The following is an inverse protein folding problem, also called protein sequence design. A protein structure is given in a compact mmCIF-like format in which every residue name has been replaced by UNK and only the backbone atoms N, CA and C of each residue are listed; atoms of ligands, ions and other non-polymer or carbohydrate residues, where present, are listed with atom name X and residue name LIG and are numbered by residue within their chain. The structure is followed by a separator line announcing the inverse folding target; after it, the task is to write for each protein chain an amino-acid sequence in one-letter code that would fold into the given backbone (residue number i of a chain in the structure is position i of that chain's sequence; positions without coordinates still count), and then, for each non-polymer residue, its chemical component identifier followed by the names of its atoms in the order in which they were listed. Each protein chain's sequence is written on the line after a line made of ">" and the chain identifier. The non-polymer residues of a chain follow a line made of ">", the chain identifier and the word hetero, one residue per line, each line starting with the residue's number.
data_IF_981661700561
#
_entry.id   IF_981661700561
#
_cell.length_a   1.000
_cell.length_b   1.000
_cell.length_c   1.000
_cell.angle_alpha   90.00
_cell.angle_beta   90.00
_cell.angle_gamma   90.00
#
_symmetry.space_group_name_H-M   'P 1'
#
loop_
_entity.id
_entity.type
_entity.pdbx_description
1 polymer ?
#
# COMPACT_ATOMS: atom_id res chain seq x y z
N UNK A 1 12.30 3.09 -10.56
CA UNK A 1 10.97 2.77 -10.92
C UNK A 1 10.56 2.17 -12.13
N UNK A 2 11.65 1.76 -13.04
CA UNK A 2 11.65 0.83 -14.20
C UNK A 2 10.29 0.02 -13.89
N UNK A 3 10.47 -0.91 -12.99
CA UNK A 3 9.71 -1.88 -12.39
C UNK A 3 8.03 -1.92 -12.85
N UNK A 4 7.64 -0.61 -12.68
CA UNK A 4 6.66 -0.59 -12.38
C UNK A 4 6.11 0.01 -13.92
N UNK A 5 6.81 0.62 -14.95
CA UNK A 5 6.58 1.05 -15.95
C UNK A 5 6.99 -0.56 -16.72
N UNK A 6 7.39 -1.38 -16.78
CA UNK A 6 8.07 -2.58 -17.17
C UNK A 6 6.26 -3.47 -16.77
N UNK A 7 5.86 -3.14 -15.54
CA UNK A 7 4.31 -3.99 -15.55
C UNK A 7 3.14 -3.35 -16.36
N UNK A 8 3.43 -1.66 -16.31
CA UNK A 8 2.82 -1.67 -17.43
C UNK A 8 2.62 -1.60 -18.76
N UNK A 9 3.75 -1.86 -19.56
CA UNK A 9 4.06 -2.60 -20.83
C UNK A 9 3.83 -3.99 -20.90
N UNK A 10 4.37 -4.49 -19.73
CA UNK A 10 3.78 -6.36 -19.74
C UNK A 10 2.16 -6.11 -19.73
N UNK A 11 1.16 -5.36 -19.09
CA UNK A 11 -0.18 -5.32 -18.85
C UNK A 11 -0.60 -5.09 -20.22
N UNK A 12 -0.25 -3.96 -21.46
CA UNK A 12 -0.95 -3.72 -22.49
C UNK A 12 -0.24 -4.43 -23.85
N UNK A 13 1.17 -5.23 -23.38
CA UNK A 13 1.39 -6.57 -24.31
C UNK A 13 0.75 -7.66 -24.22
N UNK A 14 0.43 -8.06 -23.44
CA UNK A 14 0.32 -9.48 -22.68
C UNK A 14 -1.38 -9.55 -22.19
N UNK A 15 -1.76 -8.80 -21.45
CA UNK A 15 -3.07 -8.42 -20.71
C UNK A 15 -4.21 -9.17 -22.08
N UNK A 16 -5.25 -10.11 -21.14
CA UNK A 16 -6.06 -10.31 -21.56
C UNK A 16 -7.91 -9.89 -21.45
N UNK A 17 -8.37 -9.36 -21.93
CA UNK A 17 -9.21 -8.60 -21.35
C UNK A 17 -10.35 -9.12 -21.05
N UNK A 18 -11.18 -8.84 -19.89
CA UNK A 18 -11.92 -9.59 -18.99
C UNK A 18 -12.99 -8.25 -18.40
N UNK A 19 -13.79 -9.05 -18.31
CA UNK A 19 -15.07 -8.33 -17.55
C UNK A 19 -14.75 -8.28 -16.00
N UNK A 20 -15.46 -6.94 -15.45
CA UNK A 20 -15.46 -6.64 -13.96
C UNK A 20 -16.36 -6.67 -13.36
N UNK A 21 -16.60 -6.21 -12.01
CA UNK A 21 -17.93 -5.93 -11.25
C UNK A 21 -18.20 -4.20 -11.37
N UNK A 22 -17.78 -3.84 -12.09
CA UNK A 22 -17.94 -2.03 -12.31
C UNK A 22 -18.26 -1.83 -13.51
N UNK A 23 -18.30 -2.99 -14.44
CA UNK A 23 -18.54 -2.69 -15.89
C UNK A 23 -17.75 -2.41 -16.80
N UNK A 24 -16.89 -1.74 -16.32
CA UNK A 24 -15.82 -0.87 -17.08
C UNK A 24 -14.73 -1.88 -18.07
N UNK A 25 -14.51 -2.95 -17.62
CA UNK A 25 -13.74 -4.02 -17.75
C UNK A 25 -12.90 -3.74 -18.05
N UNK A 26 -11.28 -4.73 -18.01
CA UNK A 26 -10.17 -4.52 -17.70
C UNK A 26 -9.23 -5.25 -18.43
N UNK A 27 -7.62 -5.35 -19.06
CA UNK A 27 -7.28 -5.83 -19.51
C UNK A 27 -6.18 -6.29 -18.30
N UNK A 28 -5.67 -8.04 -18.16
CA UNK A 28 -5.08 -8.24 -16.92
C UNK A 28 -3.84 -9.50 -17.66
N UNK A 29 -2.98 -9.59 -16.30
CA UNK A 29 -2.04 -10.43 -16.47
C UNK A 29 -2.71 -11.12 -14.74
N UNK A 30 -2.27 -12.46 -14.94
CA UNK A 30 -2.00 -13.07 -13.71
C UNK A 30 -0.79 -13.23 -12.86
N UNK A 31 -0.80 -13.03 -11.75
CA UNK A 31 0.62 -12.69 -11.07
C UNK A 31 2.07 -12.10 -11.64
N UNK A 32 2.57 -11.26 -10.89
CA UNK A 32 3.55 -10.07 -11.34
C UNK A 32 4.47 -9.52 -9.53
N UNK A 33 5.63 -9.43 -9.74
CA UNK A 33 6.82 -9.45 -9.16
C UNK A 33 7.31 -7.94 -9.08
N UNK A 34 7.38 -7.04 -8.20
CA UNK A 34 7.94 -6.05 -8.31
C UNK A 34 8.56 -6.05 -7.38
N UNK A 35 10.30 -5.43 -7.07
CA UNK A 35 11.16 -5.19 -5.94
C UNK A 35 11.78 -3.77 -6.06
N UNK A 36 11.38 -3.19 -5.07
CA UNK A 36 12.20 -1.99 -4.79
C UNK A 36 12.78 -2.02 -3.70
N UNK A 37 14.50 -1.62 -3.54
CA UNK A 37 15.38 -1.42 -2.49
C UNK A 37 15.56 -0.09 -2.21
N UNK A 38 14.71 0.24 -0.95
CA UNK A 38 14.66 1.34 -0.29
C UNK A 38 15.83 2.30 0.37
N UNK A 39 17.58 1.77 -0.05
CA UNK A 39 18.76 2.19 0.25
C UNK A 39 18.66 2.96 -0.91
N UNK A 40 18.21 2.90 -2.17
CA UNK A 40 18.18 3.66 -3.52
C UNK A 40 17.19 4.42 -3.32
N UNK A 41 16.38 5.14 -2.27
CA UNK A 41 15.40 6.36 -2.39
C UNK A 41 14.11 5.45 -2.55
N UNK A 42 13.15 6.44 -2.01
CA UNK A 42 11.55 6.11 -1.61
C UNK A 42 11.02 5.95 -3.12
N UNK A 43 10.47 4.89 -3.24
CA UNK A 43 9.41 4.20 -4.30
C UNK A 43 8.57 5.28 -5.06
N UNK A 44 8.27 6.64 -5.14
CA UNK A 44 7.06 7.38 -5.39
C UNK A 44 7.30 7.36 -6.32
N UNK A 45 6.09 7.08 -7.18
CA UNK A 45 6.57 7.48 -9.01
C UNK A 45 6.89 8.71 -9.41
N UNK A 46 8.02 9.18 -10.16
CA UNK A 46 7.81 10.54 -10.60
C UNK A 46 7.73 10.58 -12.49
N UNK A 47 6.92 9.46 -12.88
CA UNK A 47 6.49 9.24 -13.90
C UNK A 47 4.98 9.64 -14.10
N UNK A 48 4.76 10.19 -13.13
CA UNK A 48 3.30 10.83 -12.82
C UNK A 48 3.22 11.45 -11.03
N UNK A 49 2.60 12.64 -10.82
CA UNK A 49 2.41 13.20 -9.75
C UNK A 49 1.50 12.81 -9.05
N UNK A 50 2.05 12.31 -7.60
CA UNK A 50 1.05 11.20 -6.36
C UNK A 50 0.77 12.31 -5.89
N UNK A 51 -0.02 12.46 -5.05
CA UNK A 51 -0.72 12.88 -3.59
C UNK A 51 -0.38 12.38 -2.44
N UNK A 52 0.69 12.57 -2.31
CA UNK A 52 1.70 11.76 -0.71
C UNK A 52 1.22 12.41 0.34
N UNK A 53 0.51 13.30 0.70
CA UNK A 53 -0.08 13.48 1.84
C UNK A 53 -1.16 12.43 1.98
N UNK A 54 -2.53 12.21 1.02
CA UNK A 54 -3.17 10.96 0.70
C UNK A 54 -2.87 9.53 1.68
N UNK A 55 -1.56 8.81 0.86
CA UNK A 55 -1.23 8.01 0.61
C UNK A 55 -0.72 7.97 2.62
N UNK A 56 0.15 9.15 3.05
CA UNK A 56 0.49 8.80 4.94
C UNK A 56 -0.51 8.76 5.97
N UNK A 57 -1.83 9.87 5.54
CA UNK A 57 -2.64 9.98 6.27
C UNK A 57 -3.57 8.39 6.41
N UNK A 58 -3.51 8.03 4.81
CA UNK A 58 -4.04 6.75 5.32
C UNK A 58 -3.88 5.37 5.89
N UNK A 59 -2.03 5.79 5.56
CA UNK A 59 -1.44 4.39 6.16
C UNK A 59 -1.05 4.51 7.90
N UNK A 60 -1.32 5.87 8.63
CA UNK A 60 -1.65 6.27 9.84
C UNK A 60 -2.89 6.05 10.06
N UNK A 61 -3.85 5.87 9.53
CA UNK A 61 -5.13 5.67 9.76
C UNK A 61 -5.48 4.33 9.72
N UNK A 62 -4.70 3.18 9.14
CA UNK A 62 -4.81 1.69 9.21
C UNK A 62 -3.82 1.82 10.85
N UNK A 63 -2.95 1.94 10.99
CA UNK A 63 -2.36 1.97 11.82
C UNK A 63 -2.95 1.87 13.13
N UNK A 64 -3.74 3.42 13.23
CA UNK A 64 -4.64 3.12 14.43
C UNK A 64 -5.73 2.78 14.30
N UNK A 65 -5.95 1.72 13.59
CA UNK A 65 -6.84 0.37 13.77
C UNK A 65 -8.42 1.31 13.48
N UNK A 66 -8.60 2.30 12.50
CA UNK A 66 -9.27 3.44 12.53
C UNK A 66 -10.29 2.64 10.99
N UNK A 67 -11.50 3.18 10.91
CA UNK A 67 -12.04 2.42 9.58
C UNK A 67 -12.98 3.34 9.16
N UNK A 68 -13.44 4.55 10.19
CA UNK A 68 -14.40 5.56 9.68
C UNK A 68 -13.40 6.33 8.63
N UNK A 69 -14.00 6.70 7.29
CA UNK A 69 -13.58 7.72 6.43
C UNK A 69 -13.56 9.02 7.23
N UNK A 70 -14.89 9.41 7.65
CA UNK A 70 -14.74 11.01 8.23
C UNK A 70 -13.48 11.40 8.47
N UNK A 71 -12.49 10.88 9.50
CA UNK A 71 -11.35 10.60 10.09
C UNK A 71 -10.34 10.94 8.90
N UNK A 72 -10.65 10.73 7.64
CA UNK A 72 -10.23 10.94 6.53
C UNK A 72 -9.84 12.25 5.83
N UNK A 73 -11.66 12.47 5.86
CA UNK A 73 -12.12 13.69 5.35
C UNK A 73 -11.87 14.63 6.18
N UNK A 74 -11.57 14.96 7.40
CA UNK A 74 -11.66 15.82 8.13
C UNK A 74 -9.84 16.54 7.91
N UNK A 75 -9.07 15.27 7.28
CA UNK A 75 -7.73 16.03 6.95
C UNK A 75 -7.49 16.17 5.37
N UNK A 76 -8.83 16.46 5.03
CA UNK A 76 -8.40 16.46 3.19
C UNK A 76 -8.13 15.54 2.59
N UNK A 77 -9.06 13.90 3.23
CA UNK A 77 -8.40 12.94 2.03
C UNK A 77 -9.91 12.54 1.49
N UNK A 78 -9.70 12.08 0.33
CA UNK A 78 -11.36 11.60 0.18
C UNK A 78 -11.02 9.95 -0.43
N UNK A 79 -10.04 9.44 -1.12
CA UNK A 79 -9.91 8.47 -1.98
C UNK A 79 -10.34 7.21 -1.52
N UNK A 80 -11.06 7.19 0.11
CA UNK A 80 -12.33 6.26 0.56
C UNK A 80 -14.00 6.53 0.33
N UNK A 81 -13.94 7.77 0.16
CA UNK A 81 -15.62 8.23 0.02
C UNK A 81 -16.57 7.44 -1.00
N UNK A 82 -16.11 6.50 -2.02
CA UNK A 82 -17.05 5.98 -2.90
C UNK A 82 -17.38 4.79 -2.41
N UNK A 83 -16.82 4.48 -1.01
CA UNK A 83 -17.14 2.68 -0.60
C UNK A 83 -17.65 2.93 0.67
N UNK A 84 -17.17 4.13 1.74
CA UNK A 84 -18.21 4.61 2.71
C UNK A 84 -19.87 4.67 2.92
N UNK A 85 -20.81 4.23 3.51
CA UNK A 85 -21.92 4.65 3.87
C UNK A 85 -21.93 5.72 4.52
N UNK A 86 -23.07 6.76 4.48
CA UNK A 86 -23.22 7.89 4.94
C UNK A 86 -22.75 8.56 6.50
N UNK A 87 -22.53 7.26 7.44
CA UNK A 87 -21.78 8.02 8.84
C UNK A 87 -20.33 7.68 8.43
N UNK A 88 -19.86 7.56 7.29
CA UNK A 88 -18.76 7.28 6.71
C UNK A 88 -17.72 5.96 7.28
N UNK A 89 -18.64 5.08 7.61
CA UNK A 89 -18.69 4.06 7.98
C UNK A 89 -17.71 3.01 6.79
N UNK A 90 -16.67 1.79 6.77
CA UNK A 90 -16.45 1.19 6.11
C UNK A 90 -16.30 -0.04 6.05
N UNK A 91 -16.63 -0.30 7.59
CA UNK A 91 -16.55 -1.92 7.98
C UNK A 91 -15.56 -2.64 8.70
N UNK A 92 -15.07 -3.90 8.86
CA UNK A 92 -13.75 -4.12 9.07
C UNK A 92 -13.18 -4.36 8.37
N UNK A 93 -12.40 -3.19 7.58
CA UNK A 93 -11.41 -2.94 6.77
C UNK A 93 -10.05 -3.02 7.18
N UNK A 94 -9.21 -3.32 6.98
CA UNK A 94 -7.82 -3.06 7.01
C UNK A 94 -7.54 -2.67 8.36
N UNK A 95 -7.51 -1.47 8.65
CA UNK A 95 -7.03 -1.42 9.97
C UNK A 95 -7.71 -2.01 11.03
N UNK A 96 -9.10 -2.29 11.34
CA UNK A 96 -9.71 -3.33 12.39
C UNK A 96 -8.74 -4.73 11.78
N UNK A 97 -8.75 -5.00 10.89
CA UNK A 97 -8.39 -6.52 11.04
C UNK A 97 -6.91 -6.35 11.34
N UNK A 98 -5.91 -5.26 11.20
CA UNK A 98 -4.36 -5.51 11.80
C UNK A 98 -4.24 -4.98 13.13
N UNK A 99 -5.47 -4.35 13.52
CA UNK A 99 -5.17 -3.87 15.08
C UNK A 99 -6.29 -4.56 16.02
N UNK A 100 -7.30 -4.89 15.60
CA UNK A 100 -8.45 -5.51 16.56
C UNK A 100 -9.01 -7.36 15.84
N UNK A 101 -8.02 -8.15 15.23
CA UNK A 101 -8.74 -9.35 14.51
C UNK A 101 -9.36 -10.00 15.77
N UNK A 102 -10.29 -10.56 15.58
CA UNK A 102 -11.26 -11.20 16.56
C UNK A 102 -10.28 -12.92 16.96
N UNK A 103 -10.41 -12.83 18.12
CA UNK A 103 -9.78 -13.82 18.80
C UNK A 103 -10.93 -14.70 18.98
N UNK A 104 -10.68 -16.34 19.03
CA UNK A 104 -11.97 -17.56 19.69
C UNK A 104 -11.86 -17.31 21.15
N UNK A 105 -11.46 -16.62 21.68
CA UNK A 105 -11.59 -16.12 23.26
C UNK A 105 -12.42 -15.12 23.48
N UNK A 106 -12.81 -14.33 22.49
CA UNK A 106 -13.94 -13.06 22.15
C UNK A 106 -12.86 -11.88 22.64
N UNK A 107 -11.78 -12.06 23.05
CA UNK A 107 -10.80 -10.98 22.66
C UNK A 107 -10.42 -10.33 21.50
N UNK A 108 -9.25 -9.10 21.17
CA UNK A 108 -8.27 -9.04 20.22
C UNK A 108 -7.02 -9.01 19.98
N UNK A 109 -6.97 -9.67 18.60
CA UNK A 109 -5.31 -9.84 18.17
C UNK A 109 -4.81 -8.34 17.37
N UNK A 110 -3.64 -7.63 18.42
CA UNK A 110 -2.76 -6.91 17.34
C UNK A 110 -1.90 -7.45 16.58
N UNK A 111 -2.39 -7.41 15.71
CA UNK A 111 -1.42 -7.97 14.46
C UNK A 111 0.18 -7.56 14.32
N UNK A 112 0.08 -5.71 14.60
CA UNK A 112 1.20 -4.93 14.01
C UNK A 112 2.13 -4.91 15.64
N UNK A 113 1.02 -5.09 16.64
CA UNK A 113 2.44 -5.05 17.74
C UNK A 113 2.68 -6.43 17.98
N UNK A 114 2.27 -7.73 17.72
CA UNK A 114 2.60 -9.15 17.66
C UNK A 114 3.80 -8.61 16.70
N UNK A 115 3.88 -7.97 15.05
CA UNK A 115 5.04 -7.94 14.30
C UNK A 115 5.97 -7.15 14.93
N UNK A 116 5.90 -6.08 15.63
CA UNK A 116 6.92 -5.32 16.43
C UNK A 116 7.98 -5.69 17.26
N UNK A 117 7.09 -6.85 18.00
CA UNK A 117 7.59 -7.69 19.27
C UNK A 117 8.58 -8.79 18.54
N UNK A 118 7.94 -9.55 17.53
CA UNK A 118 8.42 -10.78 16.71
C UNK A 118 10.22 -9.89 16.18
N UNK A 119 10.30 -9.19 15.41
CA UNK A 119 11.19 -8.58 14.88
C UNK A 119 12.08 -8.20 15.34
N UNK A 120 11.51 -7.73 17.24
CA UNK A 120 12.93 -7.11 17.91
C UNK A 120 13.16 -8.54 18.97
N UNK A 121 12.48 -9.35 19.35
CA UNK A 121 13.23 -10.34 20.10
C UNK A 121 13.25 -11.81 19.41
N UNK A 122 12.25 -11.85 17.97
CA UNK A 122 12.81 -13.34 17.18
C UNK A 122 12.80 -13.04 16.04
N UNK A 123 13.63 -11.81 15.31
CA UNK A 123 14.08 -11.64 13.92
C UNK A 123 14.06 -12.61 13.15
N UNK A 124 14.47 -13.91 13.50
CA UNK A 124 14.76 -15.14 12.45
C UNK A 124 13.17 -15.85 11.91
N UNK A 125 12.84 -15.50 12.36
CA UNK A 125 11.01 -16.05 12.78
C UNK A 125 10.47 -15.90 10.98
N UNK A 126 10.11 -16.98 10.19
CA UNK A 126 9.17 -16.87 9.39
C UNK A 126 7.70 -16.92 9.55
N UNK A 127 7.52 -16.19 10.96
CA UNK A 127 5.81 -15.81 10.91
C UNK A 127 5.31 -14.26 11.22
N UNK A 128 6.29 -14.05 10.52
CA UNK A 128 5.92 -12.54 11.20
C UNK A 128 5.06 -11.55 9.77
N UNK A 129 3.82 -12.22 9.89
CA UNK A 129 2.69 -11.72 8.87
C UNK A 129 1.73 -11.04 9.56
N UNK A 130 1.38 -10.06 8.92
CA UNK A 130 -0.48 -9.45 9.31
C UNK A 130 -1.18 -9.50 8.01
N UNK A 131 -2.08 -9.88 8.44
CA UNK A 131 -2.97 -10.59 7.74
C UNK A 131 -4.57 -9.29 7.48
N UNK A 132 -5.06 -9.13 6.51
CA UNK A 132 -6.45 -8.26 6.07
C UNK A 132 -7.50 -9.00 6.10
N UNK A 133 -7.16 -10.43 5.57
CA UNK A 133 -8.06 -11.21 4.78
C UNK A 133 -8.55 -12.05 6.04
N UNK A 134 -9.33 -11.32 6.49
CA UNK A 134 -10.13 -12.60 7.32
C UNK A 134 -11.91 -12.95 6.30
N UNK A 135 -11.80 -14.71 6.41
CA UNK A 135 -12.73 -15.47 5.37
C UNK A 135 -13.97 -15.59 6.51
N UNK A 136 -13.97 -15.04 7.78
CA UNK A 136 -15.24 -15.09 8.43
C UNK A 136 -16.32 -13.65 8.25
N UNK A 137 -14.73 -12.67 8.33
CA UNK A 137 -15.63 -11.04 8.32
C UNK A 137 -16.00 -10.94 7.01
N UNK A 138 -15.07 -11.32 6.00
CA UNK A 138 -15.47 -10.58 4.28
C UNK A 138 -17.08 -9.93 4.43
N UNK A 139 -17.75 -10.51 4.99
CA UNK A 139 -19.10 -9.59 4.87
C UNK A 139 -19.92 -8.46 5.53
N UNK A 140 -18.77 -8.17 6.94
CA UNK A 140 -18.57 -7.23 7.27
C UNK A 140 -17.83 -5.73 6.77
N UNK A 141 -17.38 -6.22 5.69
CA UNK A 141 -16.38 -5.01 4.92
C UNK A 141 -17.02 -4.73 3.90
N UNK A 142 -17.20 -3.20 3.82
CA UNK A 142 -17.63 -2.36 2.34
C UNK A 142 -16.96 -2.78 0.86
N UNK A 143 -15.48 -2.72 1.61
CA UNK A 143 -14.65 -3.41 0.54
C UNK A 143 -13.35 -4.31 1.04
N UNK A 144 -13.88 -5.73 -0.07
CA UNK A 144 -12.94 -6.85 1.20
C UNK A 144 -11.17 -6.64 0.35
N UNK A 145 -10.55 -6.92 1.38
CA UNK A 145 -8.87 -6.10 1.22
C UNK A 145 -8.32 -6.55 -0.38
N UNK A 146 -8.34 -5.59 -0.89
CA UNK A 146 -7.02 -5.63 -2.17
C UNK A 146 -5.83 -5.89 -1.63
N UNK A 147 -4.80 -5.64 -1.28
CA UNK A 147 -3.44 -5.66 -0.21
C UNK A 147 -4.09 -6.77 0.80
N UNK A 148 -3.59 -8.09 0.57
CA UNK A 148 -4.81 -8.94 1.43
C UNK A 148 -3.75 -9.32 2.80
N UNK A 149 -2.30 -9.81 2.50
CA UNK A 149 -1.39 -9.73 3.83
C UNK A 149 0.17 -9.22 3.49
N UNK A 150 0.63 -9.54 4.11
CA UNK A 150 1.89 -9.22 3.80
C UNK A 150 3.09 -9.71 5.21
N UNK A 151 4.46 -9.85 4.98
CA UNK A 151 4.99 -10.97 5.82
C UNK A 151 6.61 -9.99 5.94
N UNK A 152 7.06 -9.27 7.00
CA UNK A 152 8.42 -9.19 7.04
C UNK A 152 9.34 -10.30 7.12
N UNK A 153 10.70 -9.63 6.80
CA UNK A 153 12.12 -10.07 7.10
C UNK A 153 13.04 -9.49 6.89
N UNK A 154 14.06 -10.03 8.18
CA UNK A 154 14.88 -9.80 8.76
C UNK A 154 16.59 -10.71 8.00
N UNK A 155 17.23 -9.49 7.52
CA UNK A 155 18.71 -10.01 7.18
C UNK A 155 19.77 -9.16 7.68
N UNK A 156 20.94 -9.52 7.37
CA UNK A 156 21.86 -8.47 7.59
C UNK A 156 21.63 -6.87 8.30
N UNK A 157 20.59 -7.30 9.17
CA UNK A 157 20.52 -5.68 9.86
C UNK A 157 19.29 -4.93 9.55
N UNK A 158 19.10 -5.58 8.12
CA UNK A 158 17.93 -4.59 7.20
C UNK A 158 16.74 -5.33 7.54
N UNK A 159 15.01 -4.50 7.48
CA UNK A 159 14.14 -5.19 7.43
C UNK A 159 13.29 -4.87 6.02
N UNK A 160 12.99 -6.23 5.25
CA UNK A 160 12.58 -6.22 4.25
C UNK A 160 11.20 -6.68 4.12
N UNK A 161 9.63 -6.71 3.89
CA UNK A 161 8.88 -6.30 3.54
C UNK A 161 8.41 -6.96 1.99
N UNK A 162 7.37 -8.06 1.91
CA UNK A 162 6.70 -8.43 0.40
C UNK A 162 5.20 -8.24 1.03
N UNK A 163 4.37 -7.60 -0.23
CA UNK A 163 3.37 -7.59 0.07
C UNK A 163 2.32 -8.80 -1.17
N UNK A 164 1.44 -9.34 -0.57
CA UNK A 164 0.15 -10.31 -1.56
C UNK A 164 -0.97 -9.45 -1.84
N UNK A 165 -1.13 -8.68 -2.84
CA UNK A 165 -2.08 -8.10 -3.40
C UNK A 165 -3.08 -8.79 -4.28
N UNK A 166 -4.07 -9.54 -4.02
CA UNK A 166 -5.11 -10.10 -4.54
C UNK A 166 -5.69 -9.37 -6.32
N UNK A 167 -5.65 -8.16 -5.96
CA UNK A 167 -6.29 -7.69 -6.99
C UNK A 167 -5.94 -5.68 -7.32
N UNK A 168 -4.96 -5.83 -8.30
CA UNK A 168 -4.08 -4.95 -8.74
C UNK A 168 -4.61 -3.83 -9.67
N UNK A 169 -5.36 -2.73 -9.12
CA UNK A 169 -5.42 -1.73 -10.48
C UNK A 169 -4.50 -0.71 -10.45
N UNK A 170 -3.62 -1.04 -11.84
CA UNK A 170 -2.15 -0.61 -11.73
C UNK A 170 -2.02 0.72 -12.26
N UNK A 171 -3.09 1.53 -12.68
CA UNK A 171 -3.34 2.92 -12.98
C UNK A 171 -3.30 3.74 -11.69
N UNK A 172 -4.31 3.75 -10.86
CA UNK A 172 -4.40 4.60 -9.96
C UNK A 172 -3.89 3.97 -8.64
N UNK A 173 -4.17 2.38 -8.15
CA UNK A 173 -3.79 1.97 -6.78
C UNK A 173 -2.52 1.69 -6.55
N UNK A 174 -1.74 0.83 -7.59
CA UNK A 174 -0.75 0.25 -7.49
C UNK A 174 0.46 1.03 -7.12
N UNK A 175 0.53 2.31 -7.87
CA UNK A 175 1.42 3.39 -7.39
C UNK A 175 1.35 3.71 -5.75
N UNK A 176 -0.31 4.29 -5.28
CA UNK A 176 -0.51 4.29 -3.91
C UNK A 176 0.17 3.22 -3.06
N UNK A 177 0.19 2.31 -3.71
CA UNK A 177 0.50 0.86 -2.18
C UNK A 177 1.81 0.59 -2.65
N UNK A 178 2.87 0.92 -3.46
CA UNK A 178 3.87 0.82 -3.34
C UNK A 178 4.86 1.97 -2.92
N UNK A 179 3.90 2.76 -2.09
CA UNK A 179 4.53 4.01 -1.56
C UNK A 179 3.78 3.75 -0.24
N UNK A 180 2.82 3.63 -0.13
CA UNK A 180 2.34 3.23 1.21
C UNK A 180 3.36 2.01 2.27
N UNK A 181 2.88 0.66 1.15
CA UNK A 181 4.31 -0.19 1.98
C UNK A 181 5.56 -0.24 1.91
N UNK A 182 6.17 0.78 1.20
CA UNK A 182 7.52 1.54 1.48
C UNK A 182 7.97 2.12 2.83
N UNK A 183 6.95 3.16 2.67
CA UNK A 183 7.12 4.18 4.32
C UNK A 183 6.98 3.13 5.46
N UNK A 184 5.79 2.00 5.29
CA UNK A 184 4.85 0.86 6.10
C UNK A 184 6.70 0.39 7.06
N UNK A 185 7.24 -0.42 6.06
CA UNK A 185 8.78 -0.84 5.72
C UNK A 185 9.69 0.34 6.71
N UNK A 186 10.17 1.46 6.32
CA UNK A 186 10.79 2.39 6.68
C UNK A 186 10.80 2.62 8.04
N UNK A 187 9.33 2.70 8.85
CA UNK A 187 8.54 3.29 9.70
C UNK A 187 8.83 1.83 10.86
N UNK A 188 9.02 0.42 10.02
CA UNK A 188 8.75 -0.78 11.02
C UNK A 188 10.24 -0.45 11.20
N UNK A 189 10.95 -0.44 9.97
CA UNK A 189 12.40 -0.79 10.41
C UNK A 189 13.10 0.40 11.61
N UNK A 190 12.02 1.47 11.29
CA UNK A 190 13.47 2.86 12.38
C UNK A 190 12.40 2.07 13.96
N UNK A 191 11.98 1.71 13.76
CA UNK A 191 11.02 1.73 15.55
C UNK A 191 11.49 0.00 16.34
N UNK A 192 12.11 -0.69 15.46
CA UNK A 192 12.63 -1.93 15.84
C UNK A 192 13.69 -2.06 15.60
N UNK A 193 14.60 -0.63 15.44
CA UNK A 193 16.29 -0.74 15.50
C UNK A 193 16.79 -1.16 13.98
N UNK A 194 16.15 -1.53 12.96
CA UNK A 194 16.91 -1.78 11.79
C UNK A 194 16.98 -1.12 10.78
N UNK A 195 17.53 -1.00 9.77
CA UNK A 195 18.17 -0.10 8.39
C UNK A 195 16.98 -1.04 7.48
N UNK A 196 15.97 -0.22 6.48
CA UNK A 196 15.16 -0.49 5.55
C UNK A 196 15.99 -1.41 4.37
N UNK A 197 15.09 -2.24 4.20
CA UNK A 197 15.69 -3.41 3.13
C UNK A 197 15.07 -3.07 1.90
N UNK A 198 14.52 -4.18 1.27
CA UNK A 198 13.77 -4.07 -0.04
C UNK A 198 12.31 -4.47 0.29
N UNK A 199 11.24 -3.41 -0.42
CA UNK A 199 9.71 -3.49 -0.72
C UNK A 199 9.51 -4.88 -1.96
N UNK A 200 8.88 -5.68 -1.44
CA UNK A 200 8.60 -6.79 -2.73
C UNK A 200 7.04 -6.65 -2.68
N UNK A 201 6.90 -6.38 -4.14
CA UNK A 201 4.99 -6.28 -4.03
C UNK A 201 4.86 -7.20 -5.17
N UNK A 202 3.72 -8.26 -4.86
CA UNK A 202 3.62 -9.42 -5.49
C UNK A 202 1.92 -9.20 -5.76
N UNK A 203 1.57 -9.53 -6.86
CA UNK A 203 0.09 -9.31 -7.10
C UNK A 203 -0.62 -10.05 -7.87
N UNK A 204 -1.97 -10.89 -7.47
CA UNK A 204 -2.58 -11.76 -8.15
C UNK A 204 -3.11 -11.27 -9.55
N UNK A 205 -4.51 -10.89 -9.54
CA UNK A 205 -4.83 -9.99 -10.45
C UNK A 205 -4.53 -8.77 -10.69
N UNK A 206 -3.56 -8.81 -11.81
CA UNK A 206 -3.01 -7.48 -12.39
C UNK A 206 -3.27 -6.60 -13.26
N UNK A 207 -4.21 -5.64 -13.41
CA UNK A 207 -5.03 -5.16 -14.27
C UNK A 207 -4.95 -3.86 -14.71
N UNK A 208 -5.04 -3.36 -16.10
CA UNK A 208 -5.20 -1.99 -16.28
C UNK A 208 -7.07 -1.69 -16.67
N UNK A 209 -7.55 -0.64 -16.17
CA UNK A 209 -9.35 -0.44 -16.72
C UNK A 209 -9.26 -0.41 -17.79
N UNK A 210 -9.73 -0.41 -18.80
CA UNK A 210 -10.61 0.02 -20.29
C UNK A 210 -10.23 1.59 -20.18
N UNK A 211 -10.73 2.30 -19.51
CA UNK A 211 -10.77 3.84 -19.92
C UNK A 211 -9.68 4.37 -19.29
N UNK A 212 -8.32 3.62 -18.75
CA UNK A 212 -6.89 4.14 -18.38
C UNK A 212 -6.02 4.02 -19.40
N UNK A 213 -6.30 2.93 -20.11
CA UNK A 213 -5.01 2.17 -21.60
C UNK A 213 -4.75 3.75 -21.87
N UNK A 214 -5.05 4.98 -22.07
CA UNK A 214 -4.43 6.23 -23.15
C UNK A 214 -4.00 6.48 -22.01
N UNK A 215 -3.71 6.99 -20.97
CA UNK A 215 -3.07 7.75 -19.73
C UNK A 215 -1.83 6.35 -19.38
N UNK A 216 -2.00 5.07 -19.57
CA UNK A 216 -1.13 4.27 -18.89
C UNK A 216 -0.07 4.56 -20.26
N UNK A 217 -0.36 4.36 -21.79
CA UNK A 217 0.27 4.81 -22.30
C UNK A 217 1.15 5.94 -22.41
N UNK A 218 0.60 7.24 -22.53
CA UNK A 218 0.95 8.20 -22.20
C UNK A 218 2.25 8.28 -21.03
N UNK A 219 1.81 7.50 -20.03
CA UNK A 219 2.97 7.32 -18.84
C UNK A 219 4.13 7.01 -19.33
N UNK A 220 3.70 5.33 -19.77
CA UNK A 220 4.89 5.20 -21.06
C UNK A 220 6.11 5.75 -21.43
N UNK A 221 5.59 6.96 -22.06
CA UNK A 221 6.48 8.32 -22.79
C UNK A 221 7.08 8.79 -22.33
N UNK A 222 7.21 8.40 -20.40
CA UNK A 222 7.58 9.35 -19.54
C UNK A 222 9.21 8.82 -18.82
N UNK A 223 10.30 9.47 -18.97
CA UNK A 223 11.00 9.19 -18.55
C UNK A 223 11.48 8.96 -17.27
N UNK A 224 11.69 7.99 -16.04
CA UNK A 224 11.86 8.22 -14.67
C UNK A 224 13.11 9.09 -14.35
N UNK A 225 12.52 10.31 -13.43
CA UNK A 225 12.99 11.16 -13.25
C UNK A 225 13.89 10.38 -11.49
N UNK A 226 15.00 10.41 -11.26
CA UNK A 226 15.32 10.19 -9.82
C UNK A 226 14.70 9.99 -8.57
N UNK A 227 14.52 9.31 -7.72
CA UNK A 227 14.15 8.72 -6.75
C UNK A 227 14.31 9.71 -5.97
N UNK A 228 12.80 10.32 -4.77
CA UNK A 228 13.32 11.27 -3.85
C UNK A 228 13.43 10.25 -2.52
N UNK A 229 14.06 11.03 -1.49
CA UNK A 229 14.35 10.61 -0.47
C UNK A 229 13.09 10.66 1.14
N UNK A 230 12.38 10.12 1.56
CA UNK A 230 11.55 10.11 2.52
C UNK A 230 12.34 10.13 3.68
N UNK A 231 12.52 11.50 4.54
CA UNK A 231 12.93 11.28 6.07
C UNK A 231 11.69 11.57 7.10
N UNK A 232 12.20 10.53 8.06
CA UNK A 232 11.39 9.81 9.06
C UNK A 232 11.57 10.76 10.20
N UNK A 233 11.49 11.48 11.17
CA UNK A 233 11.42 11.84 12.65
C UNK A 233 12.20 11.11 13.49
N UNK A 234 13.90 10.95 13.46
CA UNK A 234 13.76 9.86 14.30
C UNK A 234 13.78 9.53 16.02
N UNK A 235 13.03 10.65 16.21
CA UNK A 235 12.85 10.98 17.75
C UNK A 235 11.49 9.89 17.93
N UNK A 236 10.88 9.50 16.93
CA UNK A 236 9.32 8.57 17.05
C UNK A 236 9.82 6.81 17.18
N UNK A 237 9.64 6.44 18.57
CA UNK A 237 9.77 5.06 18.67
C UNK A 237 9.06 4.14 19.03
N UNK A 238 7.61 4.62 19.09
CA UNK A 238 6.45 3.67 18.59
C UNK A 238 5.97 3.74 17.05
N UNK A 239 5.43 2.37 16.41
CA UNK A 239 4.72 2.92 15.09
C UNK A 239 3.41 3.62 15.43
N UNK A 240 3.09 3.83 16.46
CA UNK A 240 1.45 3.93 16.52
C UNK A 240 1.77 5.64 17.02
N UNK A 241 2.81 5.89 17.15
CA UNK A 241 3.06 7.65 17.18
C UNK A 241 3.34 8.66 16.58
N UNK A 242 3.56 8.16 15.64
CA UNK A 242 3.61 8.88 13.94
C UNK A 242 2.74 10.11 13.57
N UNK A 243 3.36 10.74 13.40
CA UNK A 243 2.38 11.68 12.83
C UNK A 243 2.30 12.35 10.89
N UNK A 244 1.46 13.11 10.56
CA UNK A 244 2.62 13.58 9.21
C UNK A 244 3.11 14.43 9.33
N UNK A 245 3.58 15.36 10.54
CA UNK A 245 4.28 15.91 10.51
C UNK A 245 6.23 15.32 10.69
N UNK A 246 6.03 14.16 10.71
CA UNK A 246 7.12 13.33 10.74
C UNK A 246 7.93 13.03 9.79
N UNK A 247 7.18 13.38 8.57
CA UNK A 247 7.36 12.85 7.29
C UNK A 247 7.46 13.78 6.79
N UNK A 248 9.01 13.62 5.84
CA UNK A 248 9.18 15.06 5.19
C UNK A 248 9.82 14.37 3.67
N UNK A 249 9.64 14.68 2.67
CA UNK A 249 9.71 14.18 1.18
C UNK A 249 10.56 15.31 0.51
N UNK A 250 12.00 14.91 -0.19
CA UNK A 250 13.59 15.87 -0.61
C UNK A 250 13.22 15.34 -2.09
N UNK A 251 13.20 16.12 -3.07
CA UNK A 251 13.76 16.21 -4.22
C UNK A 251 12.65 15.09 -4.70
N UNK A 252 11.93 15.61 -4.44
CA UNK A 252 10.07 14.99 -5.68
C UNK A 252 9.97 16.00 -6.76
N UNK A 253 10.61 15.57 -8.07
CA UNK A 253 10.64 16.47 -9.05
C UNK A 253 9.62 15.38 -10.45
N UNK A 254 8.38 15.01 -9.99
CA UNK A 254 7.43 14.27 -11.04
C UNK A 254 7.24 15.21 -12.30
N UNK A 255 6.94 14.26 -13.25
CA UNK A 255 6.12 14.89 -14.31
C UNK A 255 4.81 14.97 -13.83
N UNK A 256 3.93 16.14 -14.48
CA UNK A 256 2.67 16.38 -14.02
C UNK A 256 1.73 15.16 -13.97
N UNK A 257 1.01 15.26 -12.95
CA UNK A 257 -0.50 14.69 -13.14
C UNK A 257 -1.05 13.84 -13.76
N UNK A 258 -1.26 12.45 -14.03
CA UNK A 258 -2.63 12.25 -15.61
C UNK A 258 -4.18 11.73 -14.73
N UNK A 259 -4.18 12.36 -15.20
CA UNK A 259 -5.89 12.47 -14.67
C UNK A 259 -6.91 11.39 -15.12
N UNK A 260 -7.41 10.62 -14.37
CA UNK A 260 -7.67 8.97 -14.33
C UNK A 260 -9.21 8.98 -13.65
N UNK A 261 -9.96 8.93 -14.14
CA UNK A 261 -11.06 8.64 -13.24
C UNK A 261 -11.80 6.76 -12.76
N UNK A 262 -11.95 7.10 -11.70
CA UNK A 262 -12.29 5.88 -11.00
C UNK A 262 -13.22 4.79 -11.22
N UNK A 263 -13.39 3.82 -10.78
CA UNK A 263 -14.09 2.61 -11.76
C UNK A 263 -14.48 1.91 -10.27
N UNK A 264 -15.86 2.32 -10.15
CA UNK A 264 -16.66 1.47 -8.79
C UNK A 264 -17.98 0.86 -8.76
#
# INVERSE_FOLDING_TARGET
>A
MKQYLDLLDRILREGVQKGDRTGTGTISVFGHQMRFNLEEGFPLLTTKKLHLKSIIYELLWFLDGNTNAKWLQDRGVRIWNEWADPDGNLGHIYGYQWRSWPDYDGGFIDQISEAVDTIKHNPDSRRIIVSAWNVADLKNMNLPPCHAFFQFYVADGKLSLQLYQRSADCFLGVPFNIASYALLTMMMAQVTGLKPGDFIHTTGDTHLYLNHLEQARLQLTREPRPLPKMIINPDVKSIFDFKYEDFQLEGYDPHPHIKADVSV
#
